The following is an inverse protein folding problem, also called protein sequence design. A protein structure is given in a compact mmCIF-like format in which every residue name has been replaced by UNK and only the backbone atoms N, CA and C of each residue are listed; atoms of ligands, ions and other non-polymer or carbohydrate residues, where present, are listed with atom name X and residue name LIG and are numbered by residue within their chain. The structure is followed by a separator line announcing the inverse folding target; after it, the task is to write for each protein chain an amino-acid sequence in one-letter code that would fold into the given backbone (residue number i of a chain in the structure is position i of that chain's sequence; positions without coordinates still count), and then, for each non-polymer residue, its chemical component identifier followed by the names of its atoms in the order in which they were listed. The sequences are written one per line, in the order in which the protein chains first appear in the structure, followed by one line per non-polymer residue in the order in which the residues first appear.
data_IF_386750095925
#
_entry.id   IF_386750095925
#
_cell.length_a   1.000
_cell.length_b   1.000
_cell.length_c   1.000
_cell.angle_alpha   90.00
_cell.angle_beta   90.00
_cell.angle_gamma   90.00
#
_symmetry.space_group_name_H-M   'P 1'
#
loop_
_entity.id
_entity.type
_entity.pdbx_description
1 polymer ?
#
# COMPACT_ATOMS: atom_id res chain seq x y z
N UNK A 1 44.50 -44.62 -42.11
CA UNK A 1 43.26 -44.83 -41.59
C UNK A 1 41.96 -43.54 -41.16
N UNK A 2 41.85 -42.74 -42.66
CA UNK A 2 41.11 -42.79 -43.46
C UNK A 2 39.68 -42.85 -43.73
N UNK A 3 38.83 -42.65 -42.76
CA UNK A 3 37.07 -42.64 -43.48
C UNK A 3 36.62 -41.41 -42.93
N UNK A 4 36.11 -39.98 -43.19
CA UNK A 4 35.59 -39.63 -44.08
C UNK A 4 34.08 -39.36 -43.81
N UNK A 5 33.51 -37.78 -44.09
CA UNK A 5 32.20 -37.67 -44.45
C UNK A 5 31.04 -38.05 -43.78
N UNK A 6 30.10 -36.68 -43.81
CA UNK A 6 28.85 -36.35 -44.44
C UNK A 6 27.96 -35.76 -43.76
N UNK A 7 27.86 -34.83 -45.04
CA UNK A 7 26.58 -33.70 -45.11
C UNK A 7 25.96 -32.91 -43.95
N UNK A 8 26.10 -31.24 -44.32
CA UNK A 8 25.65 -30.78 -45.34
C UNK A 8 23.81 -30.55 -45.29
N UNK A 9 22.83 -29.95 -44.94
CA UNK A 9 22.10 -28.54 -45.27
C UNK A 9 20.80 -28.04 -44.74
N UNK A 10 21.56 -26.80 -44.74
CA UNK A 10 20.34 -25.55 -45.65
C UNK A 10 19.23 -25.49 -45.19
N UNK A 11 19.23 -24.11 -44.41
CA UNK A 11 17.49 -23.32 -44.88
C UNK A 11 16.47 -23.54 -44.78
N UNK A 12 15.84 -23.08 -43.64
CA UNK A 12 14.25 -22.38 -43.92
C UNK A 12 14.03 -21.00 -43.12
N UNK A 13 13.74 -20.00 -44.03
CA UNK A 13 13.73 -18.44 -43.47
C UNK A 13 12.12 -18.47 -43.75
N UNK A 14 11.78 -17.72 -42.47
CA UNK A 14 10.61 -17.05 -42.77
C UNK A 14 10.55 -16.00 -42.18
N UNK A 15 10.96 -15.01 -42.74
CA UNK A 15 11.16 -13.59 -42.43
C UNK A 15 9.52 -12.86 -42.65
N UNK A 16 8.50 -12.35 -41.50
CA UNK A 16 7.55 -11.76 -42.20
C UNK A 16 7.76 -10.32 -42.10
N UNK A 17 7.99 -9.66 -43.03
CA UNK A 17 8.22 -7.86 -43.21
C UNK A 17 6.60 -8.13 -43.88
N UNK A 18 6.13 -6.88 -42.94
CA UNK A 18 4.35 -6.36 -43.39
C UNK A 18 4.90 -4.74 -42.97
N UNK A 19 5.06 -4.34 -44.25
CA UNK A 19 5.33 -2.72 -44.14
C UNK A 19 3.85 -2.13 -44.92
N UNK A 20 4.18 -1.14 -44.68
CA UNK A 20 3.31 0.43 -45.52
C UNK A 20 1.68 0.01 -45.09
N UNK A 21 0.91 1.20 -44.15
CA UNK A 21 1.02 2.63 -44.79
C UNK A 21 0.71 3.65 -44.25
N UNK A 22 1.57 4.83 -44.62
CA UNK A 22 1.12 5.82 -43.66
C UNK A 22 -0.18 6.81 -44.24
N UNK A 23 -1.09 7.13 -43.52
CA UNK A 23 -1.86 7.91 -44.10
C UNK A 23 -1.78 9.52 -43.33
N UNK A 24 -1.81 10.55 -43.47
CA UNK A 24 -1.73 11.85 -42.98
C UNK A 24 -3.64 11.65 -42.63
N UNK A 25 -3.95 12.57 -41.63
CA UNK A 25 -5.18 13.02 -41.16
C UNK A 25 -4.65 14.31 -40.32
N UNK A 26 -5.02 15.64 -41.01
CA UNK A 26 -4.83 16.95 -40.39
C UNK A 26 -6.45 17.14 -39.81
N UNK A 27 -6.30 17.06 -38.70
CA UNK A 27 -7.66 17.97 -37.97
C UNK A 27 -7.37 18.42 -36.59
N UNK A 28 -7.27 19.75 -36.68
CA UNK A 28 -8.71 20.23 -36.43
C UNK A 28 -9.31 20.71 -35.66
N UNK A 29 -8.73 21.63 -34.97
CA UNK A 29 -9.66 22.31 -33.55
C UNK A 29 -10.56 22.26 -33.20
N UNK A 30 -11.38 22.51 -31.83
CA UNK A 30 -11.88 23.50 -31.75
C UNK A 30 -11.86 23.78 -29.92
N UNK A 31 -12.41 25.03 -29.49
CA UNK A 31 -12.64 25.06 -28.44
C UNK A 31 -13.85 24.91 -27.54
N UNK A 32 -13.82 24.94 -26.34
CA UNK A 32 -15.32 24.41 -25.34
C UNK A 32 -15.32 24.88 -23.92
N UNK A 33 -15.10 26.08 -23.74
CA UNK A 33 -15.39 26.59 -22.22
C UNK A 33 -16.90 25.41 -21.51
N UNK A 34 -16.40 25.97 -20.00
CA UNK A 34 -17.66 25.73 -19.22
C UNK A 34 -16.83 25.57 -17.80
N UNK A 35 -16.67 26.52 -16.73
CA UNK A 35 -17.73 27.17 -15.82
C UNK A 35 -17.97 26.36 -14.98
N UNK A 36 -16.73 26.30 -13.44
CA UNK A 36 -17.34 25.46 -12.67
C UNK A 36 -16.45 26.25 -11.38
N UNK A 37 -16.78 27.04 -10.12
CA UNK A 37 -16.69 27.94 -9.66
C UNK A 37 -15.21 28.35 -8.80
N UNK A 38 -14.64 29.75 -8.45
CA UNK A 38 -14.23 29.79 -7.97
C UNK A 38 -13.63 29.70 -6.75
N UNK A 39 -12.32 29.33 -5.99
CA UNK A 39 -12.10 29.25 -4.44
C UNK A 39 -12.08 31.21 -4.42
N UNK A 40 -12.03 31.22 -3.19
CA UNK A 40 -12.19 32.56 -2.50
C UNK A 40 -11.39 33.39 -2.57
N UNK A 41 -10.94 34.26 -3.28
CA UNK A 41 -9.82 35.79 -3.12
C UNK A 41 -9.11 35.91 -1.75
N UNK A 42 -8.11 35.48 -1.49
CA UNK A 42 -6.75 35.69 -0.79
C UNK A 42 -6.20 36.92 -1.03
N UNK A 43 -6.80 38.09 -0.08
CA UNK A 43 -5.57 39.79 0.05
C UNK A 43 -4.45 39.66 -0.84
N UNK A 44 -4.50 40.98 -1.71
CA UNK A 44 -3.51 41.04 -1.91
C UNK A 44 -2.67 42.11 -0.97
N UNK A 45 -1.35 41.88 -0.72
CA UNK A 45 -0.22 42.32 0.06
C UNK A 45 0.60 42.74 -1.17
N UNK A 46 0.96 44.36 -1.74
CA UNK A 46 1.89 44.81 -2.39
C UNK A 46 3.61 43.86 -2.75
N UNK A 47 3.95 44.03 -3.68
CA UNK A 47 5.38 43.28 -3.85
C UNK A 47 6.60 44.23 -3.45
N UNK A 48 7.18 43.49 -2.45
CA UNK A 48 8.56 43.79 -2.66
C UNK A 48 9.40 43.00 -3.78
N UNK A 49 10.20 43.53 -4.70
CA UNK A 49 10.91 43.52 -5.71
C UNK A 49 12.39 43.34 -5.31
N UNK A 50 12.22 41.88 -4.62
CA UNK A 50 14.54 41.63 -4.92
C UNK A 50 14.03 40.26 -5.69
N UNK A 51 14.84 41.14 -7.47
CA UNK A 51 15.21 40.00 -7.49
C UNK A 51 16.45 39.74 -7.86
N UNK A 52 17.20 38.48 -7.52
CA UNK A 52 18.60 37.92 -7.18
C UNK A 52 18.35 36.66 -8.51
N UNK A 53 19.01 37.37 -9.74
CA UNK A 53 19.22 36.48 -10.81
C UNK A 53 20.25 35.76 -10.32
N UNK A 54 19.92 34.39 -10.14
CA UNK A 54 21.09 33.56 -10.08
C UNK A 54 20.58 31.99 -10.83
N UNK A 55 20.97 31.81 -11.59
CA UNK A 55 20.37 30.83 -12.94
C UNK A 55 20.21 29.61 -11.62
N UNK A 56 18.79 28.75 -12.20
CA UNK A 56 18.06 27.26 -11.66
C UNK A 56 19.00 26.44 -12.15
N UNK A 57 20.27 25.85 -12.11
CA UNK A 57 20.35 24.02 -11.77
C UNK A 57 19.36 23.94 -11.03
N UNK A 58 18.77 22.83 -11.42
CA UNK A 58 17.37 21.80 -10.59
C UNK A 58 18.42 20.73 -10.07
N UNK A 59 19.18 21.67 -9.00
CA UNK A 59 19.76 20.24 -7.96
C UNK A 59 18.79 20.17 -7.05
N UNK A 60 17.92 18.76 -7.36
CA UNK A 60 17.21 18.68 -5.89
C UNK A 60 17.90 18.29 -4.87
N UNK A 61 17.45 19.68 -4.20
CA UNK A 61 18.13 19.68 -2.88
C UNK A 61 18.05 18.89 -1.78
N UNK A 62 18.02 17.24 -2.06
CA UNK A 62 17.62 16.56 -0.50
C UNK A 62 17.82 17.24 0.58
N UNK A 63 16.85 17.86 1.37
CA UNK A 63 17.20 18.63 2.83
C UNK A 63 17.24 16.90 3.47
N UNK A 64 18.68 17.22 3.77
CA UNK A 64 18.78 15.99 4.83
C UNK A 64 18.04 15.77 6.26
N UNK A 65 17.24 14.18 5.33
CA UNK A 65 16.07 14.31 7.05
C UNK A 65 16.78 14.21 7.90
N UNK A 66 16.03 14.84 9.09
CA UNK A 66 16.87 14.95 10.65
C UNK A 66 16.57 13.48 11.34
N UNK A 67 15.91 12.44 10.18
CA UNK A 67 15.96 11.13 10.66
C UNK A 67 17.33 10.26 10.38
N UNK A 68 17.96 10.95 9.19
CA UNK A 68 19.44 10.33 8.52
C UNK A 68 18.41 9.18 7.17
N UNK A 69 17.62 9.55 6.80
CA UNK A 69 16.66 8.68 5.78
C UNK A 69 17.00 9.09 4.68
N UNK A 70 16.82 8.35 3.57
CA UNK A 70 17.56 8.68 2.24
C UNK A 70 16.36 7.64 1.46
N UNK A 71 15.97 8.86 0.25
CA UNK A 71 14.60 8.07 -0.61
C UNK A 71 15.29 6.52 -1.51
N UNK A 72 14.74 5.72 -1.79
CA UNK A 72 14.83 4.33 -1.96
C UNK A 72 15.68 3.88 -2.05
N UNK A 73 16.15 4.04 -0.49
CA UNK A 73 16.86 3.07 0.30
C UNK A 73 16.36 2.03 1.78
N UNK A 74 16.11 1.35 1.79
CA UNK A 74 15.36 0.36 2.68
C UNK A 74 16.08 -0.39 3.54
N UNK A 75 16.24 -0.07 4.52
CA UNK A 75 17.44 -1.16 5.12
C UNK A 75 16.61 -2.50 5.81
N UNK A 76 17.13 -3.40 6.53
CA UNK A 76 16.73 -4.66 6.52
C UNK A 76 15.68 -4.27 7.69
N UNK A 77 13.99 -5.02 7.75
CA UNK A 77 13.45 -4.96 9.15
C UNK A 77 14.17 -5.27 10.39
N UNK A 78 14.85 -6.26 10.35
CA UNK A 78 15.47 -7.46 11.06
C UNK A 78 16.81 -6.39 12.05
N UNK A 79 17.15 -5.14 11.54
CA UNK A 79 17.65 -4.19 12.30
C UNK A 79 16.40 -3.19 13.35
N UNK A 80 15.31 -3.34 12.67
CA UNK A 80 14.82 -2.09 14.28
C UNK A 80 13.62 -3.36 14.89
N UNK A 81 13.93 -4.73 14.17
CA UNK A 81 13.02 -5.39 15.23
C UNK A 81 12.89 -5.44 16.72
N UNK A 82 11.99 -5.65 17.21
CA UNK A 82 11.62 -5.27 18.96
C UNK A 82 12.19 -3.77 19.25
N UNK A 83 12.36 -3.05 18.15
CA UNK A 83 12.67 -1.43 18.68
C UNK A 83 11.71 -0.74 19.08
N UNK A 84 11.00 -0.34 20.38
CA UNK A 84 10.43 0.32 20.70
C UNK A 84 10.12 1.39 21.33
N UNK A 85 9.54 2.49 21.42
CA UNK A 85 9.55 4.00 21.57
C UNK A 85 8.99 3.48 23.18
N UNK A 86 8.28 2.46 23.29
CA UNK A 86 7.56 2.21 24.57
C UNK A 86 7.63 0.52 24.74
N UNK A 87 8.57 0.11 25.35
CA UNK A 87 9.07 -1.09 25.32
C UNK A 87 7.69 -1.79 26.31
N UNK A 88 7.51 -2.91 25.99
CA UNK A 88 6.78 -3.94 26.89
C UNK A 88 7.06 -4.34 28.29
N UNK A 89 6.44 -4.13 29.31
CA UNK A 89 6.98 -4.65 30.84
C UNK A 89 6.52 -6.30 30.73
N UNK A 90 7.61 -6.90 31.15
CA UNK A 90 8.03 -9.18 31.33
C UNK A 90 8.87 -8.93 30.76
N UNK A 91 8.50 -10.40 30.16
CA UNK A 91 9.52 -11.36 29.22
C UNK A 91 9.54 -11.04 28.13
N UNK A 92 9.17 -10.12 27.44
CA UNK A 92 9.33 -9.64 25.83
C UNK A 92 11.23 -9.24 25.41
N UNK A 93 11.30 -9.40 24.10
CA UNK A 93 12.43 -9.05 23.54
C UNK A 93 12.21 -7.81 23.41
N UNK A 94 11.52 -6.54 24.22
CA UNK A 94 11.70 -4.92 23.63
C UNK A 94 12.75 -4.75 24.06
N UNK A 95 13.23 -3.68 23.11
CA UNK A 95 14.50 -2.57 23.68
C UNK A 95 13.64 -1.37 23.31
N UNK A 96 14.29 -0.42 23.95
CA UNK A 96 14.35 0.66 24.08
C UNK A 96 14.65 1.12 22.24
N UNK A 97 13.53 1.79 21.69
CA UNK A 97 13.97 2.52 20.66
C UNK A 97 13.35 3.85 20.63
N UNK A 98 12.62 4.34 18.90
CA UNK A 98 12.20 5.44 19.64
C UNK A 98 10.99 5.21 18.00
N UNK A 99 9.75 6.58 17.73
CA UNK A 99 8.83 5.95 16.97
C UNK A 99 9.35 6.06 15.74
N UNK A 100 10.65 6.75 15.46
CA UNK A 100 11.32 6.74 13.98
C UNK A 100 11.93 5.61 13.60
N UNK A 101 12.09 4.67 14.87
CA UNK A 101 12.38 2.82 14.73
C UNK A 101 11.37 2.37 14.32
N UNK A 102 10.02 2.28 14.81
CA UNK A 102 9.22 1.65 14.70
C UNK A 102 8.31 1.97 13.49
N UNK A 103 8.79 3.30 12.62
CA UNK A 103 8.00 3.51 11.55
C UNK A 103 9.34 3.43 10.31
N UNK A 104 10.77 2.87 10.91
CA UNK A 104 11.60 2.30 9.55
C UNK A 104 11.21 0.35 9.27
N UNK A 105 10.65 0.00 11.05
CA UNK A 105 10.31 -1.29 10.98
C UNK A 105 9.39 -1.57 9.86
N UNK A 106 7.87 -0.43 9.89
CA UNK A 106 6.47 -0.27 8.76
C UNK A 106 6.89 -0.50 7.89
N UNK A 107 7.87 0.55 7.34
CA UNK A 107 8.04 1.00 6.03
C UNK A 107 9.25 -0.53 5.38
N UNK A 108 10.46 -0.87 6.40
CA UNK A 108 10.92 -1.98 5.85
C UNK A 108 9.77 -3.57 5.41
N UNK A 109 8.82 -3.48 6.24
CA UNK A 109 8.13 -4.53 6.70
C UNK A 109 6.84 -4.50 5.43
N UNK A 110 6.45 -3.09 5.02
CA UNK A 110 5.78 -3.42 3.73
C UNK A 110 6.27 -3.21 2.73
N UNK A 111 7.57 -2.96 2.55
CA UNK A 111 8.31 -2.71 0.97
C UNK A 111 8.53 -4.69 0.60
N UNK A 112 8.84 -5.52 2.30
CA UNK A 112 9.06 -6.75 1.99
C UNK A 112 8.07 -7.66 1.62
N UNK A 113 6.73 -7.03 2.36
CA UNK A 113 5.81 -8.19 2.43
C UNK A 113 4.35 -7.50 1.88
N UNK A 114 4.39 -6.13 1.14
CA UNK A 114 3.04 -5.70 0.90
C UNK A 114 3.09 -6.42 -0.66
N UNK A 115 1.78 -6.83 -0.40
CA UNK A 115 1.07 -6.99 -2.21
C UNK A 115 1.80 -5.58 -3.22
N UNK A 116 1.52 -4.64 -2.83
CA UNK A 116 1.54 -3.34 -3.75
C UNK A 116 2.49 -2.66 -3.27
N UNK A 117 3.92 -3.32 -2.92
CA UNK A 117 4.62 -2.34 -2.58
C UNK A 117 5.40 -1.60 -3.26
N UNK A 118 5.21 -1.50 -4.55
CA UNK A 118 5.83 -0.40 -6.00
C UNK A 118 4.43 0.39 -5.71
N UNK A 119 2.85 0.89 -5.15
CA UNK A 119 2.79 1.80 -5.13
C UNK A 119 2.36 2.59 -3.94
N UNK A 120 3.35 2.34 -2.60
CA UNK A 120 3.56 2.71 -1.91
C UNK A 120 4.64 4.41 -1.91
N UNK A 121 4.32 5.25 -1.73
CA UNK A 121 4.94 5.93 -1.42
C UNK A 121 5.86 6.43 -0.33
N UNK A 122 7.39 6.32 -1.04
CA UNK A 122 8.50 6.53 -0.15
C UNK A 122 8.71 8.19 0.52
N UNK A 123 7.69 7.75 2.53
CA UNK A 123 7.91 8.71 3.09
C UNK A 123 9.01 8.16 4.15
N UNK A 124 9.50 9.10 4.14
CA UNK A 124 10.41 9.40 5.83
C UNK A 124 9.84 9.35 7.19
N UNK A 125 10.47 8.27 7.65
CA UNK A 125 10.01 7.53 8.67
C UNK A 125 9.83 8.58 10.21
N UNK A 126 10.72 9.65 9.66
CA UNK A 126 10.56 10.96 10.79
C UNK A 126 10.08 11.99 10.98
N UNK A 127 8.61 11.97 9.67
CA UNK A 127 7.64 12.79 9.55
C UNK A 127 6.71 12.77 10.43
N UNK A 128 6.22 11.90 11.08
CA UNK A 128 5.24 11.01 11.88
C UNK A 128 5.58 11.05 13.31
N UNK A 129 5.59 11.40 14.54
CA UNK A 129 5.78 10.94 15.41
C UNK A 129 4.68 9.89 16.32
N UNK A 130 4.05 9.35 15.37
CA UNK A 130 2.19 8.33 16.07
C UNK A 130 2.96 7.24 14.87
N UNK A 131 3.07 6.42 15.14
CA UNK A 131 3.39 4.65 14.35
C UNK A 131 2.28 4.05 13.79
N UNK A 132 0.45 4.44 14.39
CA UNK A 132 -0.44 3.92 12.83
C UNK A 132 -0.65 5.22 12.14
N UNK A 133 -0.52 6.48 12.29
CA UNK A 133 -0.45 7.51 11.62
C UNK A 133 0.56 7.00 10.10
N UNK A 134 1.75 6.29 10.55
CA UNK A 134 2.84 6.41 9.44
C UNK A 134 2.52 5.19 8.66
N UNK A 135 1.52 4.14 9.89
CA UNK A 135 1.07 2.75 8.59
C UNK A 135 0.38 3.25 7.93
N UNK A 136 -1.10 4.15 7.80
CA UNK A 136 -1.80 4.35 7.60
C UNK A 136 -1.19 5.36 5.74
N UNK A 137 0.23 5.85 6.08
CA UNK A 137 0.60 5.89 4.53
C UNK A 137 1.33 4.97 3.96
N UNK A 138 1.73 3.64 4.51
CA UNK A 138 2.20 2.62 3.82
C UNK A 138 1.06 1.47 3.16
N UNK A 139 0.55 1.74 2.50
CA UNK A 139 -0.43 1.37 1.81
C UNK A 139 -0.97 2.13 0.05
N UNK A 140 -1.28 0.97 -1.20
CA UNK A 140 -1.99 1.73 -1.81
C UNK A 140 -2.84 2.82 -1.67
N UNK A 141 -3.33 3.72 -2.22
CA UNK A 141 -4.51 4.82 -2.26
C UNK A 141 -5.60 4.28 -3.63
N UNK A 142 -4.99 3.70 -4.29
CA UNK A 142 -5.55 3.36 -5.57
C UNK A 142 -7.30 2.67 -5.52
N UNK A 143 -8.20 2.65 -6.26
CA UNK A 143 -9.13 1.74 -6.48
C UNK A 143 -9.29 0.78 -7.46
N UNK A 144 -10.03 -0.23 -7.08
CA UNK A 144 -10.50 -1.35 -7.55
C UNK A 144 -11.45 -0.75 -9.11
N UNK A 145 -11.54 -1.36 -10.21
CA UNK A 145 -12.54 -0.68 -10.95
C UNK A 145 -14.42 -0.64 -10.99
N UNK A 146 -14.25 -1.51 -9.94
CA UNK A 146 -15.64 -1.51 -8.91
C UNK A 146 -15.77 -0.31 -7.86
N UNK A 147 -14.57 0.78 -8.05
CA UNK A 147 -14.59 1.81 -6.84
C UNK A 147 -14.58 1.94 -5.05
N UNK A 148 -14.29 0.24 -5.29
CA UNK A 148 -14.02 0.36 -3.68
C UNK A 148 -11.97 0.42 -3.38
N UNK A 149 -11.53 0.74 -2.53
CA UNK A 149 -9.74 0.94 -2.10
C UNK A 149 -9.43 -0.48 -2.62
N UNK A 150 -8.40 -0.68 -2.69
CA UNK A 150 -7.68 -2.13 -3.28
C UNK A 150 -6.66 -2.52 -2.31
N UNK A 151 -6.86 -1.58 -1.39
CA UNK A 151 -6.23 -2.15 0.19
C UNK A 151 -7.35 -1.81 0.97
N UNK A 152 -8.33 -2.64 1.36
CA UNK A 152 -9.43 -2.70 2.30
C UNK A 152 -9.50 -3.31 3.41
N UNK A 153 -7.80 -4.11 3.40
CA UNK A 153 -7.72 -5.30 4.21
C UNK A 153 -6.42 -5.30 5.00
N UNK A 154 -5.83 -3.72 5.00
CA UNK A 154 -4.54 -3.17 5.86
C UNK A 154 -4.96 -2.61 6.90
N UNK A 155 -4.64 -2.82 8.04
CA UNK A 155 -5.12 -3.23 9.55
C UNK A 155 -4.21 -3.16 10.72
N UNK A 156 -4.00 -2.63 11.28
CA UNK A 156 -3.32 -2.69 12.80
C UNK A 156 -4.18 -3.76 13.61
N UNK A 157 -3.61 -4.16 14.79
CA UNK A 157 -4.30 -4.66 15.98
C UNK A 157 -3.65 -5.21 16.89
N UNK A 158 -3.87 -4.39 18.22
CA UNK A 158 -2.87 -4.75 19.17
C UNK A 158 -2.40 -6.15 19.56
N UNK A 159 -1.43 -6.25 19.85
CA UNK A 159 -0.58 -7.92 20.23
C UNK A 159 -2.11 -8.93 21.37
N UNK A 160 -2.10 -8.11 22.25
CA UNK A 160 -3.16 -8.35 23.09
C UNK A 160 -4.44 -9.03 22.20
N UNK A 161 -5.28 -8.03 21.35
CA UNK A 161 -6.40 -8.16 20.72
C UNK A 161 -6.41 -9.54 19.55
N UNK A 162 -4.81 -9.72 19.18
CA UNK A 162 -4.30 -10.46 17.74
C UNK A 162 -4.43 -11.92 19.16
N UNK A 163 -3.69 -11.96 20.07
CA UNK A 163 -3.77 -13.40 20.59
C UNK A 163 -4.48 -13.80 21.20
N UNK A 164 -5.71 -13.31 21.57
CA UNK A 164 -7.08 -13.43 22.36
C UNK A 164 -8.33 -13.87 21.10
N UNK A 165 -8.07 -13.42 19.92
CA UNK A 165 -8.57 -14.18 18.83
C UNK A 165 -8.27 -15.13 18.15
N UNK A 166 -6.81 -15.39 17.92
CA UNK A 166 -5.89 -16.58 17.08
C UNK A 166 -6.23 -17.72 18.13
N UNK A 167 -5.82 -17.18 19.57
CA UNK A 167 -5.57 -18.41 20.08
C UNK A 167 -7.22 -19.24 21.03
N UNK A 168 -8.17 -18.59 20.59
CA UNK A 168 -9.25 -18.78 21.20
C UNK A 168 -10.11 -19.59 20.68
N UNK A 169 -10.14 -19.53 19.28
CA UNK A 169 -10.62 -20.09 18.27
C UNK A 169 -11.86 -20.31 18.32
N UNK A 170 -12.89 -18.98 19.52
CA UNK A 170 -14.02 -18.90 19.59
C UNK A 170 -14.64 -18.37 18.54
N UNK A 171 -15.20 -18.74 17.49
CA UNK A 171 -16.38 -18.31 16.54
C UNK A 171 -17.43 -17.77 17.82
N UNK A 172 -17.33 -16.49 18.22
CA UNK A 172 -17.84 -15.82 18.90
C UNK A 172 -19.34 -15.70 18.50
N UNK A 173 -20.18 -16.70 19.31
CA UNK A 173 -21.73 -16.86 18.95
C UNK A 173 -22.16 -17.28 20.35
N UNK A 174 -23.27 -16.85 20.31
CA UNK A 174 -24.04 -17.26 21.52
C UNK A 174 -23.90 -18.95 21.93
N UNK A 175 -23.58 -19.73 21.15
CA UNK A 175 -23.47 -21.21 20.90
C UNK A 175 -24.80 -21.52 20.97
N UNK A 176 -25.59 -21.12 19.64
CA UNK A 176 -26.60 -21.78 18.91
C UNK A 176 -26.76 -21.69 17.50
N UNK A 177 -27.18 -23.06 16.98
CA UNK A 177 -27.41 -23.14 15.73
C UNK A 177 -28.83 -22.33 15.27
N UNK A 178 -28.64 -21.83 14.92
CA UNK A 178 -30.32 -21.31 13.52
C UNK A 178 -30.59 -21.81 12.44
N UNK A 179 -31.62 -22.27 12.68
CA UNK A 179 -32.06 -22.84 11.17
C UNK A 179 -33.65 -22.09 10.39
N UNK A 180 -33.49 -21.15 9.39
CA UNK A 180 -34.33 -20.86 8.28
C UNK A 180 -35.38 -21.73 7.87
N UNK A 181 -36.56 -21.70 8.82
CA UNK A 181 -37.65 -22.65 8.15
C UNK A 181 -38.49 -21.42 6.75
N UNK A 182 -38.19 -20.86 7.36
CA UNK A 182 -39.47 -19.49 6.03
C UNK A 182 -38.70 -18.01 6.10
N UNK A 183 -37.89 -17.73 5.04
CA UNK A 183 -36.70 -16.29 4.54
C UNK A 183 -37.84 -15.15 4.17
N UNK A 184 -38.96 -15.58 3.45
CA UNK A 184 -39.65 -14.83 3.24
C UNK A 184 -41.06 -14.50 4.41
N UNK A 185 -41.52 -13.25 4.29
CA UNK A 185 -42.86 -13.01 5.28
C UNK A 185 -44.02 -13.93 5.06
N UNK A 186 -45.00 -14.72 6.14
CA UNK A 186 -44.04 -14.47 7.73
C UNK A 186 -42.84 -15.47 8.01
N UNK A 187 -41.65 -14.75 8.37
CA UNK A 187 -40.50 -15.34 8.68
C UNK A 187 -40.29 -15.82 9.72
N UNK A 188 -39.55 -17.17 9.48
CA UNK A 188 -39.89 -18.19 10.78
C UNK A 188 -38.24 -18.56 10.61
N UNK A 189 -37.74 -18.08 11.70
CA UNK A 189 -36.53 -18.74 12.47
C UNK A 189 -36.38 -19.69 13.88
N UNK A 190 -35.74 -20.89 13.84
CA UNK A 190 -35.56 -21.71 15.04
C UNK A 190 -34.45 -21.79 15.31
N UNK A 191 -33.86 -22.25 16.51
CA UNK A 191 -32.46 -22.86 17.08
C UNK A 191 -32.50 -24.17 16.89
N UNK A 192 -31.44 -24.97 16.17
CA UNK A 192 -31.80 -26.29 15.69
C UNK A 192 -30.99 -27.20 17.23
N UNK A 193 -29.93 -26.28 17.37
CA UNK A 193 -29.11 -27.08 18.64
C UNK A 193 -28.32 -25.69 19.41
N UNK A 194 -28.01 -25.97 20.62
CA UNK A 194 -27.41 -25.31 21.32
C UNK A 194 -25.98 -25.97 22.05
N UNK A 195 -24.90 -25.36 22.09
CA UNK A 195 -23.83 -25.91 22.60
C UNK A 195 -23.64 -25.96 24.13
N UNK A 196 -23.67 -26.73 24.60
CA UNK A 196 -23.19 -26.99 26.58
C UNK A 196 -22.16 -25.72 27.03
N UNK A 197 -22.18 -25.41 28.19
CA UNK A 197 -21.61 -24.04 29.01
C UNK A 197 -21.72 -22.91 28.28
N UNK A 198 -22.57 -22.76 27.19
CA UNK A 198 -22.65 -21.27 26.55
C UNK A 198 -23.73 -20.69 26.42
N UNK A 199 -23.86 -19.20 26.48
CA UNK A 199 -25.06 -17.82 26.39
C UNK A 199 -26.66 -18.85 25.93
N UNK A 200 -26.53 -19.93 24.91
CA UNK A 200 -27.81 -20.13 24.73
C UNK A 200 -28.20 -21.01 25.64
N UNK A 201 -27.26 -21.86 25.95
CA UNK A 201 -27.70 -23.23 27.13
C UNK A 201 -27.85 -23.36 28.08
#
# INVERSE_FOLDING_TARGET
MLWTTKKISQLYAFTVMFSCVFLGACSGGSEGSGSGPAPPIANFVPADDNVDDSADNDDMTTVPSESGWIAGVFESRDNFVNMCASPREGSFPDVQGTVTDENNWLRAMSDDTYLWYDEIEDVDPGTEDDALEYFELMRSFELTPAGNRKDRFHFALDTEVWERLSQSGISAGYGMTLSIVSSTPPRKVVIAYTEPNTPAS
#
